data_IF_782043897354
#
_entry.id   IF_782043897354
#
_cell.length_a   1.000
_cell.length_b   1.000
_cell.length_c   1.000
_cell.angle_alpha   90.00
_cell.angle_beta   90.00
_cell.angle_gamma   90.00
#
_symmetry.space_group_name_H-M   'P 1'
#
loop_
_entity.id
_entity.type
_entity.pdbx_description
1 polymer ?
#
# COMPACT_ATOMS: atom_id res chain seq x y z
N UNK A 1 20.17 -35.45 83.43
CA UNK A 1 19.84 -36.09 82.19
C UNK A 1 18.90 -35.31 81.54
N UNK A 2 18.84 -34.83 80.60
CA UNK A 2 18.03 -34.45 79.77
C UNK A 2 18.14 -34.40 78.23
N UNK A 3 17.27 -35.43 77.30
CA UNK A 3 17.69 -35.70 76.31
C UNK A 3 16.50 -34.78 75.24
N UNK A 4 17.06 -33.95 74.42
CA UNK A 4 16.54 -33.47 73.20
C UNK A 4 16.62 -33.67 72.21
N UNK A 5 15.13 -34.21 72.07
CA UNK A 5 15.30 -34.78 70.17
C UNK A 5 15.05 -33.72 69.27
N UNK A 6 16.09 -33.17 68.15
CA UNK A 6 16.12 -32.63 67.17
C UNK A 6 14.91 -33.12 66.29
N UNK A 7 13.99 -32.20 66.43
CA UNK A 7 12.81 -32.33 65.02
C UNK A 7 13.68 -31.65 64.04
N UNK A 8 13.93 -32.32 62.88
CA UNK A 8 14.34 -32.30 61.19
C UNK A 8 12.94 -31.55 60.58
N UNK A 9 13.15 -30.22 59.83
CA UNK A 9 12.20 -29.85 59.24
C UNK A 9 12.65 -30.07 57.53
N UNK A 10 12.26 -30.88 57.48
CA UNK A 10 12.13 -30.86 56.17
C UNK A 10 11.05 -30.17 55.04
N UNK A 11 12.04 -29.05 54.68
CA UNK A 11 11.43 -28.17 53.81
C UNK A 11 10.97 -29.21 52.29
N UNK A 12 9.87 -29.13 52.33
CA UNK A 12 9.39 -29.94 50.76
C UNK A 12 9.51 -28.08 50.30
N UNK A 13 10.25 -27.91 49.31
CA UNK A 13 10.26 -26.88 48.03
C UNK A 13 9.48 -27.07 46.96
N UNK A 14 7.89 -26.77 46.92
CA UNK A 14 7.07 -26.78 45.81
C UNK A 14 7.91 -25.92 44.43
N UNK A 15 8.68 -26.44 43.77
CA UNK A 15 8.63 -26.08 42.46
C UNK A 15 7.06 -26.15 41.74
N UNK A 16 6.62 -24.48 41.94
CA UNK A 16 5.44 -23.94 41.11
C UNK A 16 6.42 -24.00 39.47
N UNK A 17 5.89 -24.98 38.46
CA UNK A 17 6.45 -24.49 37.24
C UNK A 17 5.57 -24.24 36.70
N UNK A 18 5.90 -22.49 36.18
CA UNK A 18 5.11 -22.06 35.39
C UNK A 18 4.67 -22.07 33.88
N UNK A 19 4.30 -23.06 33.37
CA UNK A 19 4.10 -23.12 32.16
C UNK A 19 3.68 -21.84 31.47
N UNK A 20 4.97 -20.90 30.90
CA UNK A 20 4.60 -19.73 30.39
C UNK A 20 3.80 -20.23 29.15
N UNK A 21 2.89 -20.38 28.34
CA UNK A 21 2.40 -20.22 27.27
C UNK A 21 3.17 -19.56 26.34
N UNK A 22 3.80 -19.75 25.42
CA UNK A 22 4.52 -19.31 24.09
C UNK A 22 3.77 -19.33 23.20
N UNK A 23 2.45 -18.64 23.07
CA UNK A 23 1.85 -18.41 21.86
C UNK A 23 3.16 -17.84 21.09
N UNK A 24 3.17 -19.16 19.54
CA UNK A 24 3.65 -18.04 18.81
C UNK A 24 2.85 -17.61 18.12
N UNK A 25 2.86 -16.13 18.37
CA UNK A 25 2.24 -14.87 17.28
C UNK A 25 3.16 -15.31 15.91
N UNK A 26 2.42 -16.09 15.26
CA UNK A 26 2.51 -15.83 13.52
C UNK A 26 2.44 -14.58 13.21
N UNK A 27 3.98 -13.94 13.47
CA UNK A 27 3.79 -12.57 12.53
C UNK A 27 3.87 -13.06 10.89
N UNK A 28 2.66 -12.90 10.08
CA UNK A 28 2.69 -13.30 8.66
C UNK A 28 3.68 -11.83 8.38
N UNK A 29 4.69 -12.21 7.96
CA UNK A 29 5.75 -11.70 7.46
C UNK A 29 4.79 -11.07 6.29
N UNK A 30 3.95 -9.96 5.80
CA UNK A 30 3.96 -9.70 4.68
C UNK A 30 5.32 -9.23 3.89
N UNK A 31 5.30 -9.67 2.86
CA UNK A 31 6.23 -9.90 1.95
C UNK A 31 6.16 -8.46 1.32
N UNK A 32 7.05 -7.49 1.65
CA UNK A 32 6.91 -6.34 1.15
C UNK A 32 7.74 -6.12 -0.40
N UNK A 33 7.88 -7.29 -0.98
CA UNK A 33 8.50 -7.35 -2.35
C UNK A 33 6.84 -7.87 -3.32
N UNK A 34 6.19 -8.58 -2.60
CA UNK A 34 4.60 -8.99 -3.18
C UNK A 34 3.61 -7.67 -3.84
N UNK A 35 3.32 -7.77 -4.55
CA UNK A 35 2.17 -7.23 -5.31
C UNK A 35 0.92 -7.48 -5.02
N UNK A 36 -0.11 -6.98 -4.35
CA UNK A 36 -1.47 -7.22 -4.36
C UNK A 36 -2.33 -6.92 -5.15
N UNK A 37 -3.53 -7.40 -5.84
CA UNK A 37 -4.32 -6.79 -6.61
C UNK A 37 -5.19 -6.19 -5.71
N UNK A 38 -6.29 -5.35 -6.52
CA UNK A 38 -7.47 -4.44 -5.75
C UNK A 38 -8.51 -5.92 -5.25
N UNK A 39 -8.68 -6.77 -5.58
CA UNK A 39 -9.49 -7.84 -4.88
C UNK A 39 -8.91 -8.28 -3.25
N UNK A 40 -7.28 -8.50 -3.38
CA UNK A 40 -7.08 -8.64 -2.46
C UNK A 40 -6.37 -7.74 -1.26
N UNK A 41 -6.78 -6.40 -1.24
CA UNK A 41 -6.75 -5.79 -0.18
C UNK A 41 -8.12 -5.14 0.47
N UNK A 42 -8.10 -5.28 1.72
CA UNK A 42 -9.61 -4.65 2.63
C UNK A 42 -9.49 -3.40 2.12
N UNK A 43 -8.36 -2.38 2.14
CA UNK A 43 -8.40 -0.68 2.29
C UNK A 43 -7.69 -0.51 0.82
N UNK A 44 -8.80 -0.22 -0.34
CA UNK A 44 -8.25 -0.03 -1.98
C UNK A 44 -7.34 1.29 -1.62
N UNK A 45 -6.11 1.67 -2.30
CA UNK A 45 -6.12 2.54 -2.82
C UNK A 45 -6.43 3.56 -3.16
N UNK A 46 -6.25 4.88 -2.81
CA UNK A 46 -7.05 6.16 -3.06
C UNK A 46 -6.14 7.18 -3.20
N UNK A 47 -6.20 8.35 -4.21
CA UNK A 47 -5.63 9.43 -4.53
C UNK A 47 -5.68 10.62 -3.05
N UNK A 48 -4.80 10.76 -2.38
CA UNK A 48 -4.26 11.27 -1.66
C UNK A 48 -4.96 13.01 -1.54
N UNK A 49 -5.03 13.61 -2.82
CA UNK A 49 -6.12 14.81 -3.30
C UNK A 49 -6.11 14.79 -4.83
N UNK A 50 -7.55 14.49 -4.86
CA UNK A 50 -8.15 14.35 -6.20
C UNK A 50 -8.04 16.05 -6.56
N UNK A 51 -8.20 17.16 -6.27
CA UNK A 51 -7.62 18.54 -6.41
C UNK A 51 -6.30 18.80 -7.27
N UNK A 52 -5.49 18.31 -6.19
CA UNK A 52 -4.14 18.15 -6.56
C UNK A 52 -3.53 17.58 -8.13
N UNK A 53 -4.52 16.43 -7.67
CA UNK A 53 -3.97 15.37 -9.46
C UNK A 53 -5.01 16.07 -10.58
N UNK A 54 -5.98 17.02 -10.09
CA UNK A 54 -6.72 16.93 -11.61
C UNK A 54 -6.35 18.61 -11.99
N UNK A 55 -5.00 19.35 -10.89
CA UNK A 55 -4.39 20.00 -11.69
C UNK A 55 -3.10 19.70 -12.46
N UNK A 56 -2.66 18.05 -12.35
CA UNK A 56 -1.28 17.63 -12.56
C UNK A 56 -1.82 16.84 -13.57
N UNK A 57 -3.31 16.92 -14.15
CA UNK A 57 -3.60 16.45 -15.34
C UNK A 57 -3.74 17.70 -16.32
N UNK A 58 -4.61 19.01 -15.94
CA UNK A 58 -4.78 19.75 -16.27
C UNK A 58 -3.28 20.93 -16.95
N UNK A 59 -2.45 20.50 -15.47
CA UNK A 59 -0.87 21.50 -16.68
C UNK A 59 -0.18 20.21 -17.33
N UNK A 60 -0.53 18.97 -17.25
CA UNK A 60 -0.10 17.82 -17.93
C UNK A 60 -0.59 18.11 -19.57
N UNK A 61 -1.47 18.75 -19.80
CA UNK A 61 -2.65 18.70 -21.01
C UNK A 61 -1.23 18.95 -22.40
N UNK A 62 -1.09 17.97 -22.99
CA UNK A 62 -0.59 18.16 -24.45
C UNK A 62 -0.97 20.02 -25.08
N UNK A 63 -0.14 20.41 -25.67
CA UNK A 63 -0.33 21.60 -25.95
C UNK A 63 -1.26 21.38 -27.24
N UNK A 64 -0.40 20.55 -28.17
CA UNK A 64 -1.32 20.26 -29.37
C UNK A 64 -2.36 19.98 -29.58
N UNK A 65 -3.21 18.75 -28.47
CA UNK A 65 -3.92 18.60 -28.35
C UNK A 65 -5.57 19.68 -27.74
N UNK A 66 -4.44 20.30 -26.97
CA UNK A 66 -5.27 21.47 -26.64
C UNK A 66 -5.31 22.89 -27.40
N UNK A 67 -5.05 23.32 -28.43
CA UNK A 67 -4.80 23.78 -29.18
C UNK A 67 -6.02 23.24 -30.67
N UNK A 68 -6.24 21.96 -30.51
CA UNK A 68 -7.01 21.67 -31.08
C UNK A 68 -8.45 21.08 -30.54
N UNK A 69 -8.35 21.51 -29.16
CA UNK A 69 -9.47 21.33 -28.76
C UNK A 69 -10.21 19.33 -28.47
N UNK A 70 -8.80 18.70 -28.89
CA UNK A 70 -8.80 17.21 -28.43
C UNK A 70 -8.67 17.00 -27.18
N UNK A 71 -10.29 16.25 -26.84
CA UNK A 71 -10.16 15.45 -25.64
C UNK A 71 -9.67 13.95 -25.43
N UNK A 72 -9.76 13.37 -24.93
CA UNK A 72 -9.69 11.77 -24.59
C UNK A 72 -9.30 11.02 -23.35
N UNK A 73 -9.09 9.81 -23.37
CA UNK A 73 -8.68 9.28 -22.42
C UNK A 73 -7.50 8.50 -22.35
N UNK A 74 -7.25 8.49 -21.15
CA UNK A 74 -5.56 7.40 -21.11
C UNK A 74 -6.38 6.61 -19.61
N UNK A 75 -6.14 5.44 -19.93
CA UNK A 75 -5.89 4.21 -19.05
C UNK A 75 -4.67 3.84 -18.38
N UNK A 76 -4.18 3.83 -17.43
CA UNK A 76 -2.98 3.63 -17.17
C UNK A 76 -2.83 2.48 -16.15
N UNK A 77 -2.01 1.52 -15.53
CA UNK A 77 -1.70 0.67 -14.68
C UNK A 77 -0.76 1.09 -14.02
N UNK A 78 -0.57 0.63 -12.75
CA UNK A 78 0.62 0.81 -11.65
C UNK A 78 0.49 0.07 -10.79
N UNK A 79 1.62 0.55 -9.98
CA UNK A 79 1.62 -0.03 -8.59
C UNK A 79 1.93 1.41 -7.90
N UNK A 80 1.29 1.34 -6.47
CA UNK A 80 1.26 1.95 -5.42
C UNK A 80 1.87 1.76 -4.10
N UNK A 81 3.17 2.13 -3.92
CA UNK A 81 4.00 1.09 -2.81
C UNK A 81 3.13 1.31 -1.28
N UNK A 82 3.85 1.11 -0.59
CA UNK A 82 3.57 1.27 1.00
C UNK A 82 3.33 2.34 1.45
N UNK A 83 4.16 3.20 0.55
CA UNK A 83 4.52 4.89 1.40
C UNK A 83 3.58 5.61 0.59
N UNK A 84 2.73 5.30 -0.34
CA UNK A 84 1.57 5.65 -1.10
C UNK A 84 2.23 6.42 -2.50
N UNK A 85 3.45 5.86 -3.31
CA UNK A 85 4.00 6.50 -3.98
C UNK A 85 3.97 5.78 -5.17
N UNK A 86 3.80 5.85 -6.63
CA UNK A 86 3.80 5.20 -7.65
C UNK A 86 4.69 4.76 -8.21
N UNK A 87 4.97 3.34 -8.07
CA UNK A 87 6.10 3.13 -8.73
C UNK A 87 6.52 3.49 -10.38
N UNK A 88 7.76 3.93 -10.19
CA UNK A 88 8.06 4.39 -12.11
C UNK A 88 8.23 3.54 -13.10
N UNK A 89 8.77 2.53 -12.19
CA UNK A 89 8.85 1.24 -13.65
C UNK A 89 7.62 0.06 -13.75
N UNK A 90 6.74 0.18 -12.76
CA UNK A 90 5.29 -0.26 -13.03
C UNK A 90 4.83 0.70 -13.75
N UNK A 91 4.91 1.49 -14.39
CA UNK A 91 3.73 2.63 -14.92
C UNK A 91 3.67 1.87 -16.74
N UNK A 92 2.55 1.73 -16.78
CA UNK A 92 2.14 1.06 -17.96
C UNK A 92 1.01 1.60 -18.90
N UNK A 93 0.98 2.23 -20.22
CA UNK A 93 -0.24 2.77 -20.33
C UNK A 93 -1.21 1.57 -21.17
N UNK A 94 -1.87 1.11 -20.60
CA UNK A 94 -2.79 -0.20 -21.29
C UNK A 94 -3.90 0.49 -22.44
N UNK A 95 -4.59 1.76 -22.52
CA UNK A 95 -5.01 2.35 -23.24
C UNK A 95 -5.11 3.85 -23.23
N UNK A 96 -4.70 4.62 -24.40
CA UNK A 96 -5.22 6.07 -24.80
C UNK A 96 -5.62 6.26 -26.06
N UNK A 97 -6.12 7.18 -26.20
CA UNK A 97 -7.17 7.71 -27.26
C UNK A 97 -6.32 8.65 -28.06
N UNK A 98 -5.02 9.57 -27.68
CA UNK A 98 -3.88 9.65 -27.91
C UNK A 98 -2.78 9.46 -27.32
N UNK A 99 -1.35 8.50 -28.43
CA UNK A 99 -0.02 8.28 -27.07
C UNK A 99 -0.10 9.82 -26.69
N UNK A 100 0.26 11.21 -26.83
CA UNK A 100 0.31 11.78 -26.12
C UNK A 100 -0.49 11.30 -24.85
N UNK A 101 -1.69 11.71 -24.82
CA UNK A 101 -2.60 11.68 -23.39
C UNK A 101 -1.61 10.56 -22.51
N UNK A 102 -1.30 9.41 -22.99
CA UNK A 102 -0.79 8.33 -22.52
C UNK A 102 0.73 8.73 -21.65
N UNK A 103 1.08 9.54 -22.12
CA UNK A 103 2.80 10.00 -21.70
C UNK A 103 2.25 10.95 -20.79
N UNK A 104 1.48 12.07 -20.88
CA UNK A 104 0.86 13.25 -20.08
C UNK A 104 0.19 12.29 -18.64
N UNK A 105 -0.40 11.53 -18.86
CA UNK A 105 -1.04 10.69 -17.47
C UNK A 105 0.38 9.86 -16.71
N UNK A 106 1.45 9.23 -17.36
CA UNK A 106 2.62 8.52 -17.06
C UNK A 106 3.09 10.04 -16.05
N UNK A 107 3.32 10.93 -16.17
CA UNK A 107 4.14 12.11 -15.78
C UNK A 107 3.22 12.58 -14.29
N UNK A 108 1.74 12.65 -14.88
CA UNK A 108 0.76 13.01 -13.59
C UNK A 108 0.89 12.28 -12.84
N UNK A 109 1.06 10.73 -13.10
CA UNK A 109 0.67 9.47 -11.90
C UNK A 109 2.01 9.96 -11.06
N UNK A 110 3.37 9.82 -11.63
CA UNK A 110 4.47 10.10 -10.69
C UNK A 110 4.50 11.00 -9.48
N UNK A 111 3.97 12.20 -10.28
CA UNK A 111 3.76 13.34 -9.39
C UNK A 111 2.77 13.27 -8.35
N UNK A 112 1.86 12.62 -8.52
CA UNK A 112 0.78 12.44 -7.68
C UNK A 112 1.07 11.32 -6.27
N UNK A 113 0.58 12.13 -5.45
CA UNK A 113 0.11 10.84 -3.49
C UNK A 113 -0.88 10.17 -3.60
N UNK A 114 -1.04 9.05 -2.99
CA UNK A 114 -1.77 7.93 -3.15
C UNK A 114 -1.76 7.46 -1.86
N UNK A 115 -2.84 6.97 -0.93
CA UNK A 115 -2.98 6.40 0.33
C UNK A 115 -3.01 5.20 -0.18
N UNK A 116 -1.83 4.57 0.47
CA UNK A 116 -1.23 3.18 0.10
C UNK A 116 -2.56 1.84 0.41
N UNK A 117 -3.08 0.79 -0.22
CA UNK A 117 -3.86 -0.34 -0.07
C UNK A 117 -3.35 -1.10 1.07
N UNK A 118 -4.08 -1.61 1.88
CA UNK A 118 -4.13 -2.09 3.33
C UNK A 118 -4.49 -3.78 3.51
N UNK A 119 -3.86 -4.57 3.81
CA UNK A 119 -4.21 -5.80 4.20
C UNK A 119 -4.33 -6.07 5.87
N UNK A 120 -4.83 -6.49 6.64
CA UNK A 120 -4.46 -6.33 7.97
C UNK A 120 -4.08 -5.50 8.81
N UNK A 121 -4.80 -4.08 8.19
CA UNK A 121 -4.05 -2.74 8.56
C UNK A 121 -2.27 -2.34 8.15
N UNK A 122 -2.16 -3.09 7.65
CA UNK A 122 -0.83 -2.97 7.31
C UNK A 122 -0.35 -2.66 5.76
N UNK A 123 0.07 -1.47 5.25
CA UNK A 123 0.06 -0.87 3.74
C UNK A 123 1.01 -1.72 3.10
N UNK A 124 0.32 -1.91 2.06
CA UNK A 124 1.01 -3.13 0.65
C UNK A 124 1.28 -2.21 -0.45
N UNK A 125 1.87 -3.21 -1.63
CA UNK A 125 2.41 -2.55 -2.91
C UNK A 125 1.06 -3.37 -3.25
N UNK A 126 -0.03 -2.02 -4.50
CA UNK A 126 -0.92 -2.92 -4.35
C UNK A 126 -0.85 -2.26 -6.34
N UNK A 127 -1.21 -3.13 -6.98
CA UNK A 127 -1.55 -2.73 -8.89
C UNK A 127 -2.72 -2.45 -8.76
N UNK A 128 -2.78 -0.94 -9.46
CA UNK A 128 -4.21 -0.26 -9.85
C UNK A 128 -4.13 0.35 -11.23
N UNK A 129 -5.34 0.02 -11.73
CA UNK A 129 -5.52 0.90 -12.54
C UNK A 129 -6.77 1.60 -12.73
N UNK A 130 -5.82 3.15 -13.16
CA UNK A 130 -6.88 4.17 -13.85
C UNK A 130 -7.20 4.53 -14.75
N UNK A 131 -8.24 5.50 -15.29
CA UNK A 131 -8.97 5.73 -15.98
C UNK A 131 -8.63 7.39 -16.04
N UNK A 132 -8.22 8.22 -16.66
CA UNK A 132 -8.23 9.74 -16.50
C UNK A 132 -8.36 10.14 -18.01
N UNK A 133 -9.33 11.30 -17.60
CA UNK A 133 -10.37 12.07 -18.80
C UNK A 133 -9.54 13.18 -18.84
N UNK A 134 -9.31 13.45 -20.44
CA UNK A 134 -9.00 14.85 -20.58
C UNK A 134 -9.67 15.37 -21.20
N UNK A 135 -10.54 16.64 -20.78
CA UNK A 135 -11.65 17.33 -21.44
C UNK A 135 -10.90 18.25 -21.95
N UNK A 136 -11.82 18.11 -23.51
CA UNK A 136 -11.14 19.06 -24.30
C UNK A 136 -11.72 20.96 -23.56
N UNK A 137 -10.81 22.21 -23.64
CA UNK A 137 -11.21 23.21 -23.01
C UNK A 137 -11.22 24.06 -24.28
#
# INVERSE_FOLDING_TARGET
>A
MTCTPRIRFSFVAAAAVALAFLHPTTVVAQDASRTYTLAEVETKPSLASMASFQRLVADGYPEDLKRRRMGGIAEVAFVVDASGKVEPGSVEVVHATQPAFGEAAKKALLMAGFNPGKVSGAAVRTKVSLPIVYKAQ
#
